data_IF_123338443329
#
_entry.id   IF_123338443329
#
_cell.length_a   1.000
_cell.length_b   1.000
_cell.length_c   1.000
_cell.angle_alpha   90.00
_cell.angle_beta   90.00
_cell.angle_gamma   90.00
#
_symmetry.space_group_name_H-M   'P 1'
#
loop_
_entity.id
_entity.type
_entity.pdbx_description
1 polymer ?
#
# COMPACT_ATOMS: atom_id res chain seq x y z
N UNK A 1 15.06 -67.22 -9.25
CA UNK A 1 15.28 -65.71 -9.72
C UNK A 1 14.03 -65.21 -9.98
N UNK A 2 14.35 -64.13 -9.46
CA UNK A 2 13.57 -62.47 -9.93
C UNK A 2 12.71 -61.93 -8.26
N UNK A 3 13.19 -61.27 -8.33
CA UNK A 3 12.45 -60.26 -7.02
C UNK A 3 13.70 -58.80 -6.78
N UNK A 4 13.83 -57.84 -7.89
CA UNK A 4 14.17 -57.00 -7.18
C UNK A 4 13.92 -55.89 -7.97
N UNK A 5 13.49 -54.59 -7.17
CA UNK A 5 13.16 -53.26 -8.75
C UNK A 5 12.51 -52.70 -7.85
N UNK A 6 11.63 -52.44 -6.65
CA UNK A 6 10.51 -51.77 -6.53
C UNK A 6 10.49 -50.71 -5.52
N UNK A 7 11.71 -51.14 -4.55
CA UNK A 7 12.06 -50.04 -3.56
C UNK A 7 12.54 -48.70 -3.32
N UNK A 8 13.03 -48.56 -4.86
CA UNK A 8 13.83 -46.99 -4.68
C UNK A 8 13.51 -46.14 -5.51
N UNK A 9 12.01 -46.10 -6.11
CA UNK A 9 11.30 -45.34 -6.78
C UNK A 9 10.00 -44.77 -5.67
N UNK A 10 9.75 -45.16 -4.53
CA UNK A 10 9.20 -44.66 -3.63
C UNK A 10 9.34 -43.32 -2.82
N UNK A 11 10.95 -43.48 -2.68
CA UNK A 11 11.46 -42.03 -1.86
C UNK A 11 12.46 -41.27 -2.90
N UNK A 12 11.75 -40.79 -3.93
CA UNK A 12 11.69 -40.08 -4.31
C UNK A 12 10.79 -39.09 -4.50
N UNK A 13 9.95 -39.67 -4.43
CA UNK A 13 8.47 -38.62 -4.81
C UNK A 13 7.85 -38.09 -3.90
N UNK A 14 8.07 -38.88 -2.18
CA UNK A 14 7.83 -38.57 -0.88
C UNK A 14 8.58 -37.08 -0.50
N UNK A 15 10.33 -37.32 -1.20
CA UNK A 15 10.90 -36.48 -0.61
C UNK A 15 10.36 -35.20 -1.50
N UNK A 16 10.11 -34.90 -2.60
CA UNK A 16 9.73 -34.11 -3.44
C UNK A 16 8.62 -33.30 -3.19
N UNK A 17 7.14 -34.61 -2.37
CA UNK A 17 6.60 -33.66 -2.20
C UNK A 17 6.85 -33.17 -0.46
N UNK A 18 7.65 -33.89 0.03
CA UNK A 18 7.92 -33.10 1.66
C UNK A 18 8.62 -31.78 1.38
N UNK A 19 9.16 -31.40 0.34
CA UNK A 19 10.40 -30.10 0.40
C UNK A 19 9.50 -29.15 -0.63
N UNK A 20 8.28 -29.50 -1.22
CA UNK A 20 7.52 -28.54 -1.83
C UNK A 20 6.00 -28.20 -0.71
N UNK A 21 5.89 -29.27 0.20
CA UNK A 21 5.26 -28.64 1.86
C UNK A 21 5.83 -27.41 2.17
N UNK A 22 7.37 -27.97 2.94
CA UNK A 22 8.10 -27.03 3.62
C UNK A 22 8.16 -25.69 2.29
N UNK A 23 8.43 -25.66 1.11
CA UNK A 23 8.42 -24.58 0.61
C UNK A 23 7.17 -23.85 0.60
N UNK A 24 5.93 -23.81 0.25
CA UNK A 24 4.39 -23.67 0.27
C UNK A 24 4.42 -23.48 1.92
N UNK A 25 4.87 -24.02 2.84
CA UNK A 25 4.96 -23.13 4.33
C UNK A 25 5.90 -21.79 4.43
N UNK A 26 7.27 -21.63 3.88
CA UNK A 26 7.72 -20.56 3.93
C UNK A 26 7.35 -19.77 3.45
N UNK A 27 6.63 -20.24 1.98
CA UNK A 27 6.04 -18.82 1.25
C UNK A 27 4.80 -17.93 2.07
N UNK A 28 4.09 -18.83 2.75
CA UNK A 28 3.13 -18.64 3.47
C UNK A 28 3.11 -17.37 4.88
N UNK A 29 4.46 -18.11 5.59
CA UNK A 29 5.15 -17.59 6.59
C UNK A 29 5.46 -15.64 6.30
N UNK A 30 6.12 -15.66 5.32
CA UNK A 30 7.00 -14.62 4.78
C UNK A 30 5.57 -13.91 4.17
N UNK A 31 4.46 -14.21 3.35
CA UNK A 31 3.74 -13.54 2.81
C UNK A 31 2.35 -12.80 4.59
N UNK A 32 2.40 -13.86 5.12
CA UNK A 32 1.95 -12.93 6.51
C UNK A 32 2.72 -12.05 6.94
N UNK A 33 3.74 -12.50 7.24
CA UNK A 33 4.71 -11.02 7.61
C UNK A 33 4.79 -9.86 6.50
N UNK A 34 4.65 -10.42 5.50
CA UNK A 34 4.83 -8.63 4.59
C UNK A 34 3.45 -8.15 4.57
N UNK A 35 2.13 -8.90 4.59
CA UNK A 35 0.92 -8.36 5.22
C UNK A 35 0.87 -7.65 6.26
N UNK A 36 1.20 -7.83 7.26
CA UNK A 36 1.13 -7.29 8.65
C UNK A 36 1.94 -5.66 8.61
N UNK A 37 3.23 -6.00 8.18
CA UNK A 37 4.14 -4.78 7.87
C UNK A 37 3.27 -3.61 7.07
N UNK A 38 2.54 -4.03 6.18
CA UNK A 38 2.10 -3.29 5.36
C UNK A 38 0.89 -2.88 5.82
N UNK A 39 0.01 -3.13 6.63
CA UNK A 39 -0.85 -2.73 7.32
C UNK A 39 -0.34 -1.98 8.02
N UNK A 40 0.28 -2.35 9.61
CA UNK A 40 1.41 -1.23 10.20
C UNK A 40 1.70 0.24 9.54
N UNK A 41 2.07 -0.06 8.02
CA UNK A 41 2.73 1.08 7.06
C UNK A 41 1.19 1.53 7.35
N UNK A 42 0.15 1.59 6.36
CA UNK A 42 -0.75 1.70 6.69
C UNK A 42 -1.69 2.87 7.04
N UNK A 43 -1.53 1.74 8.44
CA UNK A 43 -2.03 2.63 9.62
C UNK A 43 -1.41 3.75 9.74
N UNK A 44 -0.06 4.01 10.02
CA UNK A 44 0.88 4.67 9.91
C UNK A 44 0.67 6.33 9.75
N UNK A 45 0.66 5.72 7.71
CA UNK A 45 0.32 6.68 7.07
C UNK A 45 -0.96 7.90 7.31
N UNK A 46 -2.10 6.43 7.08
CA UNK A 46 -3.63 7.21 8.06
C UNK A 46 -3.70 7.77 9.06
N UNK A 47 -2.69 8.13 10.00
CA UNK A 47 -2.38 8.78 10.96
C UNK A 47 -1.86 9.80 10.93
N UNK A 48 -1.29 10.19 10.19
CA UNK A 48 -0.01 11.16 9.69
C UNK A 48 -1.34 12.26 8.45
N UNK A 49 -1.86 11.33 7.68
CA UNK A 49 -2.73 12.03 7.11
C UNK A 49 -4.11 13.09 7.68
N UNK A 50 -4.63 12.08 8.43
CA UNK A 50 -5.44 12.85 9.53
C UNK A 50 -4.86 14.26 10.14
N UNK A 51 -3.58 13.97 10.78
CA UNK A 51 -3.07 15.27 11.28
C UNK A 51 -2.53 16.16 10.69
N UNK A 52 -2.28 15.64 9.20
CA UNK A 52 -2.10 16.81 8.54
C UNK A 52 -3.73 17.72 7.74
N UNK A 53 -4.70 16.85 7.87
CA UNK A 53 -6.18 16.93 7.88
C UNK A 53 -6.35 18.30 8.69
N UNK A 54 -6.17 17.58 9.93
CA UNK A 54 -6.98 18.84 11.40
C UNK A 54 -6.15 19.57 10.81
N UNK A 55 -5.23 19.63 10.61
CA UNK A 55 -4.09 21.07 10.60
C UNK A 55 -4.76 21.95 9.32
N UNK A 56 -4.84 21.26 7.91
CA UNK A 56 -5.07 22.39 7.50
C UNK A 56 -6.84 23.01 7.26
N UNK A 57 -7.76 22.25 8.65
CA UNK A 57 -8.88 23.11 9.15
C UNK A 57 -9.11 24.28 9.66
N UNK A 58 -7.47 24.10 10.65
CA UNK A 58 -7.25 24.78 11.44
C UNK A 58 -6.39 26.25 11.20
N UNK A 59 -5.94 25.70 10.16
CA UNK A 59 -4.79 27.08 9.84
C UNK A 59 -4.62 26.92 8.33
N UNK A 60 -4.49 27.48 7.68
CA UNK A 60 -4.44 27.65 5.74
C UNK A 60 -3.27 28.15 5.68
N UNK A 61 -1.98 28.76 7.05
CA UNK A 61 -0.57 29.07 6.66
C UNK A 61 0.03 27.50 5.80
N UNK A 62 -0.55 26.84 7.33
CA UNK A 62 0.27 25.30 6.84
C UNK A 62 0.28 24.93 5.66
N UNK A 63 -0.67 25.19 4.58
CA UNK A 63 -0.77 24.58 3.77
C UNK A 63 0.38 25.28 2.30
N UNK A 64 0.67 26.98 2.69
CA UNK A 64 1.06 27.86 1.65
C UNK A 64 2.76 28.18 2.44
N UNK A 65 3.09 27.49 3.25
CA UNK A 65 4.39 27.34 4.42
C UNK A 65 5.09 25.81 3.98
N UNK A 66 4.07 24.77 4.02
CA UNK A 66 5.26 23.66 4.05
C UNK A 66 4.41 23.08 2.82
N UNK A 67 3.71 23.26 1.75
CA UNK A 67 3.13 21.93 0.65
C UNK A 67 3.23 23.35 -0.43
N UNK A 68 2.38 24.19 -0.71
CA UNK A 68 2.44 25.13 -1.96
C UNK A 68 3.31 26.20 -1.89
N UNK A 69 4.48 25.98 -1.78
CA UNK A 69 5.61 27.20 -1.39
C UNK A 69 5.89 27.91 -2.54
N UNK A 70 5.48 27.37 -3.90
CA UNK A 70 5.76 28.13 -4.89
C UNK A 70 5.21 29.11 -5.36
N UNK A 71 4.21 29.41 -5.23
CA UNK A 71 2.43 30.43 -5.14
C UNK A 71 2.03 30.46 -4.32
N UNK A 72 2.26 30.77 -2.68
CA UNK A 72 1.73 30.74 -1.40
C UNK A 72 0.48 31.85 -1.77
N UNK A 73 0.32 32.86 -2.47
CA UNK A 73 -0.97 33.61 -2.71
C UNK A 73 -2.06 32.91 -3.62
N UNK A 74 -1.92 31.58 -3.87
CA UNK A 74 -3.23 31.32 -4.51
C UNK A 74 -3.56 30.14 -3.05
N UNK A 75 -2.86 29.73 -2.31
CA UNK A 75 -3.85 28.94 -0.96
C UNK A 75 -4.48 29.92 -0.13
N UNK A 76 -5.99 29.54 -0.10
CA UNK A 76 -6.88 30.05 0.80
C UNK A 76 -7.47 29.47 1.66
N UNK A 77 -8.01 29.70 2.41
CA UNK A 77 -9.05 28.72 3.46
C UNK A 77 -10.09 27.78 2.90
N UNK A 78 -10.35 28.17 1.79
CA UNK A 78 -11.61 27.53 0.57
C UNK A 78 -10.54 26.60 0.34
N UNK A 79 -8.97 26.03 -0.05
CA UNK A 79 -8.79 25.69 -0.94
C UNK A 79 -7.94 24.28 0.45
N UNK A 80 -7.94 24.79 1.74
CA UNK A 80 -6.96 24.07 2.74
C UNK A 80 -8.20 23.23 3.26
N UNK A 81 -9.39 24.06 3.10
CA UNK A 81 -10.50 23.01 3.54
C UNK A 81 -10.70 22.14 2.82
N UNK A 82 -10.72 21.85 1.45
CA UNK A 82 -10.54 21.55 0.41
C UNK A 82 -9.41 20.20 0.34
N UNK A 83 -8.50 20.80 1.07
CA UNK A 83 -7.22 19.68 0.98
C UNK A 83 -7.28 18.65 2.25
N UNK A 84 -7.88 19.06 3.53
CA UNK A 84 -8.11 18.49 4.53
C UNK A 84 -9.24 17.65 4.06
N UNK A 85 -10.38 17.15 3.78
CA UNK A 85 -11.40 16.81 3.26
C UNK A 85 -10.85 15.83 2.40
N UNK A 86 -10.26 15.93 1.63
CA UNK A 86 -9.63 14.83 0.32
C UNK A 86 -8.78 13.79 1.02
N UNK A 87 -7.56 14.81 2.17
CA UNK A 87 -6.90 13.95 2.82
C UNK A 87 -7.34 13.19 3.75
N UNK A 88 -8.41 13.57 4.48
CA UNK A 88 -9.29 12.72 5.15
C UNK A 88 -9.92 11.63 5.18
N UNK A 89 -10.61 11.71 3.83
CA UNK A 89 -11.50 10.81 3.02
C UNK A 89 -10.18 9.58 2.73
N UNK A 90 -9.11 10.52 2.34
CA UNK A 90 -8.49 8.86 1.84
C UNK A 90 -7.41 8.73 3.07
N UNK A 91 -7.54 8.97 4.43
CA UNK A 91 -6.90 8.56 5.26
C UNK A 91 -7.82 7.41 5.80
N UNK A 92 -9.01 7.64 6.28
CA UNK A 92 -10.39 6.98 6.31
C UNK A 92 -10.41 5.54 5.44
N UNK A 93 -9.88 5.49 4.52
CA UNK A 93 -10.09 4.44 3.35
C UNK A 93 -9.00 3.60 3.92
N UNK A 94 -7.90 4.48 3.55
CA UNK A 94 -6.50 3.58 4.53
C UNK A 94 -6.93 2.81 5.48
N UNK A 95 -7.14 3.13 6.52
CA UNK A 95 -7.49 2.64 7.86
C UNK A 95 -8.54 1.42 7.58
N UNK A 96 -9.42 1.40 6.64
CA UNK A 96 -10.65 0.19 6.66
C UNK A 96 -9.55 -0.43 6.16
N UNK A 97 -8.97 -0.33 4.82
CA UNK A 97 -7.96 -0.96 4.20
C UNK A 97 -7.08 -2.16 4.83
N UNK A 98 -6.44 -1.13 5.81
CA UNK A 98 -5.28 -2.24 6.74
C UNK A 98 -6.12 -2.77 7.86
N UNK A 99 -7.64 -2.48 8.48
CA UNK A 99 -8.41 -3.93 8.81
C UNK A 99 -8.72 -4.63 8.64
N UNK A 100 -9.20 -4.49 7.07
CA UNK A 100 -9.53 -5.82 6.15
C UNK A 100 -8.63 -5.83 4.64
N UNK A 101 -7.24 -5.88 5.14
CA UNK A 101 -6.33 -5.95 4.32
C UNK A 101 -6.69 -7.12 2.81
N UNK A 102 -7.43 -8.24 3.43
CA UNK A 102 -8.06 -9.35 2.25
C UNK A 102 -9.35 -8.80 0.93
N UNK A 103 -9.61 -7.72 1.61
CA UNK A 103 -10.88 -7.19 1.02
C UNK A 103 -10.07 -6.83 -0.59
N UNK A 104 -9.86 -7.46 -1.99
CA UNK A 104 -9.55 -7.12 -3.12
C UNK A 104 -10.28 -5.57 -3.65
N UNK A 105 -11.42 -5.27 -3.11
CA UNK A 105 -12.15 -3.77 -3.46
C UNK A 105 -11.77 -2.35 -3.05
N UNK A 106 -11.58 -2.80 -1.60
CA UNK A 106 -11.18 -2.02 -0.34
C UNK A 106 -9.69 -1.80 -1.09
N UNK A 107 -8.83 -2.84 -1.19
CA UNK A 107 -7.28 -2.99 -1.49
C UNK A 107 -6.90 -2.05 -2.94
N UNK A 108 -7.83 -2.28 -3.70
CA UNK A 108 -7.81 -1.29 -5.01
C UNK A 108 -8.19 -0.16 -5.02
N UNK A 109 -9.25 0.00 -4.27
CA UNK A 109 -9.53 1.65 -3.81
C UNK A 109 -8.23 2.12 -3.20
N UNK A 110 -7.52 2.17 -2.43
CA UNK A 110 -6.80 2.25 -1.33
C UNK A 110 -5.35 2.42 -1.97
N UNK A 111 -5.29 1.31 -3.04
CA UNK A 111 -4.45 1.79 -3.89
C UNK A 111 -4.06 3.01 -5.05
N UNK A 112 -5.54 3.14 -5.56
CA UNK A 112 -5.62 4.47 -6.21
C UNK A 112 -5.83 5.18 -5.44
N UNK A 113 -6.26 5.51 -4.41
CA UNK A 113 -5.96 6.87 -3.57
C UNK A 113 -4.33 7.34 -3.74
N UNK A 114 -3.42 6.01 -3.59
CA UNK A 114 -2.31 6.81 -3.73
C UNK A 114 -1.71 7.03 -5.07
N UNK A 115 -2.13 6.22 -6.07
CA UNK A 115 -2.08 7.12 -7.69
C UNK A 115 -2.35 8.15 -7.64
N UNK A 116 -3.52 8.82 -6.84
CA UNK A 116 -3.61 10.19 -6.97
C UNK A 116 -3.59 11.42 -6.43
N UNK A 117 -2.78 11.08 -4.89
CA UNK A 117 -1.71 11.59 -4.23
C UNK A 117 -0.88 11.93 -4.81
N UNK A 118 0.15 10.61 -5.76
CA UNK A 118 0.83 11.20 -6.42
C UNK A 118 0.82 11.59 -7.62
N UNK A 119 -0.27 11.52 -8.21
CA UNK A 119 -0.67 12.72 -9.22
C UNK A 119 -0.48 14.04 -9.02
N UNK A 120 -1.39 14.14 -7.93
CA UNK A 120 -1.98 15.46 -7.78
C UNK A 120 -0.20 16.14 -7.39
N UNK A 121 0.66 16.03 -6.62
CA UNK A 121 1.75 16.32 -6.43
C UNK A 121 2.53 16.83 -7.31
N UNK A 122 2.62 15.77 -8.24
CA UNK A 122 3.20 15.65 -9.63
C UNK A 122 3.20 16.67 -10.44
N UNK A 123 1.79 16.83 -10.57
CA UNK A 123 1.38 17.56 -11.22
C UNK A 123 1.45 19.01 -10.76
N UNK A 124 1.71 19.48 -9.39
CA UNK A 124 1.51 20.53 -8.93
C UNK A 124 3.09 21.16 -8.64
N UNK A 125 4.14 20.05 -9.23
CA UNK A 125 5.47 20.38 -9.12
C UNK A 125 5.92 20.90 -10.20
N UNK A 126 5.26 20.44 -11.62
CA UNK A 126 6.31 20.05 -12.93
C UNK A 126 4.82 20.48 -13.77
N UNK A 127 3.62 21.18 -13.68
CA UNK A 127 3.20 21.23 -14.54
C UNK A 127 2.42 22.67 -14.07
N UNK A 128 1.97 22.86 -12.44
CA UNK A 128 1.75 24.52 -12.41
C UNK A 128 2.01 24.85 -11.55
N UNK A 129 3.80 24.57 -11.28
CA UNK A 129 4.67 25.50 -10.58
C UNK A 129 4.33 25.90 -9.21
N UNK A 130 2.89 25.25 -8.06
CA UNK A 130 2.58 25.87 -7.33
C UNK A 130 3.01 25.44 -6.31
N UNK A 131 3.67 24.17 -6.45
CA UNK A 131 4.65 23.20 -5.05
C UNK A 131 6.22 23.52 -5.38
N UNK A 132 6.75 23.82 -4.97
CA UNK A 132 8.22 23.69 -4.92
C UNK A 132 8.96 22.22 -4.56
N UNK A 133 10.24 21.74 -4.88
CA UNK A 133 10.52 20.68 -4.46
C UNK A 133 11.01 20.96 -3.11
N UNK A 134 10.40 20.86 -2.29
CA UNK A 134 10.82 21.29 -1.03
C UNK A 134 10.49 19.45 -0.10
N UNK A 135 11.04 19.39 1.54
CA UNK A 135 10.84 18.61 1.94
C UNK A 135 9.51 18.22 2.22
N UNK A 136 8.53 19.16 2.39
CA UNK A 136 7.25 19.44 2.70
C UNK A 136 6.00 18.73 1.62
N UNK A 137 6.87 18.61 0.61
CA UNK A 137 6.05 18.08 -1.15
C UNK A 137 6.70 16.53 -1.10
N UNK A 138 8.20 16.47 -0.90
CA UNK A 138 8.93 15.01 -1.22
C UNK A 138 8.78 13.94 -0.13
N UNK A 139 7.99 14.53 0.99
CA UNK A 139 7.65 13.31 1.92
C UNK A 139 6.31 12.69 1.40
N UNK A 140 5.40 13.27 0.79
CA UNK A 140 4.09 12.90 0.64
C UNK A 140 4.46 12.14 -0.69
N UNK A 141 5.19 12.58 -2.02
CA UNK A 141 5.63 12.01 -3.25
C UNK A 141 6.53 10.49 -2.09
N UNK A 142 7.10 10.47 -1.65
CA UNK A 142 7.72 9.59 -0.98
C UNK A 142 7.08 8.23 -0.61
N UNK A 143 6.30 9.06 0.33
CA UNK A 143 5.45 7.68 0.86
C UNK A 143 4.38 7.26 0.13
N UNK A 144 3.82 8.45 -1.18
CA UNK A 144 3.13 7.41 -2.09
C UNK A 144 3.64 6.78 -2.60
N UNK A 145 4.94 6.75 -3.44
CA UNK A 145 5.65 5.75 -3.77
C UNK A 145 5.87 5.08 -3.22
N UNK A 146 6.19 5.17 -2.15
CA UNK A 146 6.62 3.10 -1.04
C UNK A 146 5.16 2.41 -1.11
N UNK A 147 3.98 3.11 -0.87
CA UNK A 147 3.13 2.55 -1.02
C UNK A 147 2.48 1.84 -2.19
N UNK A 148 2.46 2.39 -2.92
CA UNK A 148 2.22 1.82 -4.45
C UNK A 148 3.03 0.36 -5.10
N UNK A 149 4.41 0.32 -4.79
CA UNK A 149 5.51 -0.50 -4.64
C UNK A 149 5.01 -1.29 -3.70
N UNK A 150 4.70 -1.06 -2.45
CA UNK A 150 4.19 -2.25 -1.25
C UNK A 150 3.18 -2.74 -1.77
N UNK A 151 2.15 -1.78 -2.04
CA UNK A 151 0.90 -2.44 -2.63
C UNK A 151 0.41 -3.47 -3.74
N UNK A 152 1.32 -3.20 -4.73
CA UNK A 152 1.70 -3.88 -5.67
C UNK A 152 2.50 -5.09 -6.09
N UNK A 153 3.13 -5.61 -4.81
CA UNK A 153 3.90 -6.59 -4.46
C UNK A 153 2.58 -7.13 -3.90
N UNK A 154 2.04 -6.35 -2.82
CA UNK A 154 1.05 -7.21 -1.82
C UNK A 154 -0.21 -8.24 -2.61
N UNK A 155 -0.47 -7.23 -3.82
CA UNK A 155 -1.40 -7.72 -4.62
C UNK A 155 -1.77 -8.93 -5.37
N UNK A 156 -0.39 -9.14 -5.89
CA UNK A 156 0.47 -10.50 -6.21
C UNK A 156 0.20 -11.23 -5.16
N UNK A 157 0.72 -11.14 -3.76
CA UNK A 157 0.42 -11.46 -2.93
C UNK A 157 -1.04 -12.56 -2.50
N UNK A 158 -2.10 -12.06 -2.92
CA UNK A 158 -2.96 -11.79 -2.16
C UNK A 158 -4.28 -12.78 -3.40
N UNK A 159 -3.50 -12.38 -4.63
CA UNK A 159 -3.96 -13.28 -6.17
C UNK A 159 -3.70 -14.60 -5.41
N UNK A 160 -2.22 -15.10 -5.15
CA UNK A 160 -1.60 -16.55 -5.25
C UNK A 160 -2.40 -17.09 -4.30
N UNK A 161 -2.67 -16.10 -2.91
CA UNK A 161 -3.60 -16.50 -1.85
C UNK A 161 -4.80 -17.51 -2.30
N UNK A 162 -5.57 -16.71 -3.02
CA UNK A 162 -6.74 -16.38 -3.49
C UNK A 162 -6.96 -18.24 -4.41
N UNK A 163 -6.11 -18.15 -5.25
CA UNK A 163 -5.98 -19.53 -6.03
C UNK A 163 -5.33 -20.68 -5.45
N UNK A 164 -4.91 -20.60 -4.11
CA UNK A 164 -4.60 -22.00 -3.69
C UNK A 164 -5.39 -22.16 -3.08
N UNK A 165 -6.34 -21.42 -2.67
CA UNK A 165 -7.95 -21.40 -1.51
C UNK A 165 -9.09 -22.32 -2.45
N UNK A 166 -8.69 -21.84 -3.71
CA UNK A 166 -9.94 -21.89 -4.63
C UNK A 166 -9.52 -23.81 -5.33
N UNK A 167 -8.18 -23.94 -5.06
CA UNK A 167 -7.71 -25.01 -5.67
C UNK A 167 -7.55 -26.72 -4.39
N UNK A 168 -7.69 -25.69 -3.60
CA UNK A 168 -7.79 -26.93 -1.86
C UNK A 168 -9.71 -27.21 -1.91
N UNK A 169 -9.96 -26.48 -2.58
CA UNK A 169 -11.82 -26.84 -2.55
C UNK A 169 -12.31 -27.13 -3.79
N UNK A 170 -11.70 -27.71 -4.70
CA UNK A 170 -12.22 -28.49 -5.95
C UNK A 170 -11.48 -29.93 -5.84
#
# INVERSE_FOLDING_TARGET
>A
MRGGGTCCFLGSQGREEAVAEIQIGWCHIKMSRFLNVLRSWLVMVSIIAMGNSVQSFRDHSFLSEKLYTGKPSLVNGLQARTFGIWTLLSSVIRCYCAIDIRNKTLYNITLFTFFLALGHFLSEVFIYGTAAATIGVLAPLMVASFSILGMLIGLQYLEVEATTQNKKRN
#
